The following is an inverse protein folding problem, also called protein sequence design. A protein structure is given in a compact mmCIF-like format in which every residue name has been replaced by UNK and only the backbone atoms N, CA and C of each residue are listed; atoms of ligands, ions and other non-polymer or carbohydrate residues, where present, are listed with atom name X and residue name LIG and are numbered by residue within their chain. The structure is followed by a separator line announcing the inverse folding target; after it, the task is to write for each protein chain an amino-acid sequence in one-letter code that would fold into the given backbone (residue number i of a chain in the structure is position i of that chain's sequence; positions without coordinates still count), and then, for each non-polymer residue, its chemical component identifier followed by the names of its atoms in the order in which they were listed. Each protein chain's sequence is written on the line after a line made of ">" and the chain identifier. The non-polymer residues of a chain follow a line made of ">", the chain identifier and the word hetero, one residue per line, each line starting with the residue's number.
data_IF_886218666620
#
_entry.id   IF_886218666620
#
_cell.length_a   1.000
_cell.length_b   1.000
_cell.length_c   1.000
_cell.angle_alpha   90.00
_cell.angle_beta   90.00
_cell.angle_gamma   90.00
#
_symmetry.space_group_name_H-M   'P 1'
#
loop_
_entity.id
_entity.type
_entity.pdbx_description
1 polymer ?
#
# COMPACT_ATOMS: atom_id res chain seq x y z
N UNK A 1 -63.94 26.38 -29.26
CA UNK A 1 -62.82 24.91 -29.26
C UNK A 1 -62.37 24.79 -27.56
N UNK A 2 -62.22 23.22 -26.99
CA UNK A 2 -62.09 23.77 -25.73
C UNK A 2 -60.68 22.74 -26.20
N UNK A 3 -59.73 23.26 -25.84
CA UNK A 3 -58.48 22.54 -24.99
C UNK A 3 -58.01 21.51 -24.60
N UNK A 4 -57.69 20.11 -25.41
CA UNK A 4 -57.91 19.32 -23.79
C UNK A 4 -56.23 19.28 -23.10
N UNK A 5 -56.05 19.40 -22.33
CA UNK A 5 -54.55 19.24 -21.54
C UNK A 5 -54.85 17.63 -20.88
N UNK A 6 -53.72 16.76 -21.75
CA UNK A 6 -53.57 15.47 -21.03
C UNK A 6 -52.09 15.58 -20.49
N UNK A 7 -52.17 15.46 -19.55
CA UNK A 7 -50.75 15.07 -18.41
C UNK A 7 -50.56 13.58 -18.32
N UNK A 8 -49.29 13.17 -19.62
CA UNK A 8 -48.81 11.68 -19.49
C UNK A 8 -47.96 11.70 -18.28
N UNK A 9 -47.86 11.03 -17.45
CA UNK A 9 -47.00 10.61 -16.31
C UNK A 9 -46.78 8.82 -16.67
N UNK A 10 -45.39 8.42 -16.28
CA UNK A 10 -44.99 7.16 -16.66
C UNK A 10 -43.81 7.03 -15.19
N UNK A 11 -44.03 5.70 -14.52
CA UNK A 11 -43.44 5.44 -13.64
C UNK A 11 -41.81 4.44 -14.41
N UNK A 12 -40.96 4.60 -13.68
CA UNK A 12 -39.71 4.05 -14.34
C UNK A 12 -39.16 3.83 -13.29
N UNK A 13 -38.35 2.57 -13.02
CA UNK A 13 -37.51 2.11 -12.49
C UNK A 13 -35.97 1.69 -12.44
N UNK A 14 -35.49 1.91 -11.02
CA UNK A 14 -34.27 2.34 -11.17
C UNK A 14 -33.54 0.86 -10.64
N UNK A 15 -32.14 0.10 -11.25
CA UNK A 15 -32.03 -0.98 -10.57
C UNK A 15 -30.28 -1.05 -10.33
N UNK A 16 -30.44 -1.62 -9.07
CA UNK A 16 -28.51 -1.47 -8.73
C UNK A 16 -28.14 -2.41 -7.98
N UNK A 17 -27.01 -2.50 -7.71
CA UNK A 17 -26.28 -3.65 -6.58
C UNK A 17 -25.22 -3.23 -5.83
N UNK A 18 -25.61 -3.27 -4.60
CA UNK A 18 -25.07 -2.33 -3.51
C UNK A 18 -23.70 -3.91 -3.55
N UNK A 19 -22.26 -3.43 -3.57
CA UNK A 19 -21.20 -3.85 -3.38
C UNK A 19 -20.38 -3.41 -2.19
N UNK A 20 -19.74 -4.22 -1.41
CA UNK A 20 -18.97 -3.83 -0.24
C UNK A 20 -17.89 -3.01 -1.22
N UNK A 21 -17.52 -1.63 -0.92
CA UNK A 21 -16.37 -1.03 -1.29
C UNK A 21 -14.99 -2.05 -0.76
N UNK A 22 -14.19 -1.78 -1.37
CA UNK A 22 -12.87 -2.28 -0.79
C UNK A 22 -12.17 -1.00 -0.44
N UNK A 23 -11.58 -1.11 1.33
CA UNK A 23 -10.93 -0.33 2.44
C UNK A 23 -9.57 -0.58 2.71
N UNK A 24 -8.88 0.11 2.47
CA UNK A 24 -7.30 -0.10 2.86
C UNK A 24 -6.96 0.96 4.03
N UNK A 25 -5.74 0.27 5.46
CA UNK A 25 -5.62 0.95 5.93
C UNK A 25 -3.91 0.73 6.45
N UNK A 26 -2.93 1.48 6.67
CA UNK A 26 -1.97 1.30 7.22
C UNK A 26 -1.94 1.42 8.67
N UNK A 27 -2.60 0.24 9.28
CA UNK A 27 -2.70 -0.22 10.93
C UNK A 27 -1.34 -0.01 11.30
N UNK A 28 0.07 -0.52 10.77
CA UNK A 28 1.27 -0.23 11.44
C UNK A 28 2.26 0.38 10.55
N UNK A 29 2.96 1.56 10.92
CA UNK A 29 3.85 2.13 9.95
C UNK A 29 5.02 1.03 9.75
N UNK A 30 6.21 1.02 8.69
CA UNK A 30 7.43 -0.05 8.74
C UNK A 30 8.38 0.69 9.06
N UNK A 31 8.89 0.25 9.94
CA UNK A 31 9.98 1.01 10.83
C UNK A 31 11.20 -0.12 10.27
N UNK A 32 12.20 0.38 10.04
CA UNK A 32 13.39 0.14 9.29
C UNK A 32 14.60 -0.35 10.27
N UNK A 33 14.71 0.62 11.17
CA UNK A 33 15.99 0.51 12.49
C UNK A 33 16.67 1.62 12.08
N UNK A 34 17.75 1.20 12.64
CA UNK A 34 18.70 2.30 12.52
C UNK A 34 19.80 1.72 11.25
N UNK A 35 20.33 2.97 10.23
CA UNK A 35 20.49 2.41 9.03
C UNK A 35 22.38 3.53 8.95
N UNK A 36 23.16 2.96 8.90
CA UNK A 36 24.46 3.46 8.50
C UNK A 36 24.02 4.61 7.06
N UNK A 37 24.55 5.81 7.59
CA UNK A 37 25.06 6.40 6.37
C UNK A 37 26.23 6.19 5.38
N UNK A 38 26.04 5.18 4.67
CA UNK A 38 27.11 5.11 3.81
C UNK A 38 26.40 5.09 2.55
N UNK A 39 27.46 6.36 1.82
CA UNK A 39 27.19 6.30 0.25
C UNK A 39 26.85 4.98 -0.47
N UNK A 40 25.99 4.83 -1.30
CA UNK A 40 25.29 4.05 -1.98
C UNK A 40 25.35 2.62 -0.99
N UNK A 41 25.36 2.70 0.05
CA UNK A 41 24.67 1.82 0.95
C UNK A 41 23.58 1.59 0.95
N UNK A 42 22.91 0.33 1.01
CA UNK A 42 21.37 -0.57 0.59
C UNK A 42 21.31 -1.11 2.10
N UNK A 43 20.37 -0.78 2.34
CA UNK A 43 19.29 -1.76 3.70
C UNK A 43 18.30 -2.62 3.05
N UNK A 44 17.84 -3.74 2.89
CA UNK A 44 16.83 -4.52 2.62
C UNK A 44 15.93 -4.85 3.80
N UNK A 45 15.07 -4.59 4.34
CA UNK A 45 13.61 -5.00 5.43
C UNK A 45 12.96 -5.86 5.02
N UNK A 46 13.06 -7.25 5.30
CA UNK A 46 11.37 -8.23 4.93
C UNK A 46 10.99 -9.04 6.07
N UNK A 47 10.28 -10.07 5.80
CA UNK A 47 10.08 -10.96 6.76
C UNK A 47 10.98 -11.72 7.03
N UNK A 48 11.73 -11.90 6.49
CA UNK A 48 13.28 -13.25 6.48
C UNK A 48 14.49 -12.94 7.07
N UNK A 49 14.61 -10.90 7.69
CA UNK A 49 15.37 -10.65 8.10
C UNK A 49 15.80 -9.36 7.37
N UNK A 50 16.93 -8.90 7.57
CA UNK A 50 17.36 -7.36 6.49
C UNK A 50 18.83 -7.87 6.47
N UNK A 51 19.11 -7.36 5.07
CA UNK A 51 19.91 -7.29 4.40
C UNK A 51 20.89 -6.61 3.52
N UNK A 52 21.96 -6.27 3.84
CA UNK A 52 22.67 -5.08 2.99
C UNK A 52 24.22 -3.92 3.95
N UNK A 53 24.69 -3.65 3.33
CA UNK A 53 25.84 -2.93 4.01
C UNK A 53 25.69 -2.03 4.97
N UNK A 54 24.75 -1.09 4.33
CA UNK A 54 23.61 -0.02 5.40
C UNK A 54 23.05 -0.50 6.27
N UNK A 55 22.18 -1.79 6.28
CA UNK A 55 21.57 -2.26 7.94
C UNK A 55 22.71 -1.97 9.01
N UNK A 56 22.22 -1.29 10.28
CA UNK A 56 22.94 -1.73 11.58
C UNK A 56 22.73 -2.55 12.15
N UNK A 57 21.53 -3.49 11.95
CA UNK A 57 21.25 -4.78 12.73
C UNK A 57 20.39 -4.43 13.68
N UNK A 58 20.00 -3.37 14.40
CA UNK A 58 18.90 -2.64 15.05
C UNK A 58 17.16 -3.68 15.02
N UNK A 59 16.59 -3.58 16.04
CA UNK A 59 15.15 -3.82 15.89
C UNK A 59 14.34 -3.06 14.95
N UNK A 60 13.53 -3.56 14.13
CA UNK A 60 13.64 -3.26 12.97
C UNK A 60 11.18 -3.81 12.80
N UNK A 61 10.54 -2.83 12.54
CA UNK A 61 9.69 -3.93 12.02
C UNK A 61 8.59 -3.78 11.09
N UNK A 62 8.17 -4.73 10.64
CA UNK A 62 7.20 -4.56 8.92
C UNK A 62 6.01 -3.26 9.53
N UNK A 63 5.74 -3.37 8.14
CA UNK A 63 4.68 -2.05 8.13
C UNK A 63 3.53 -2.86 7.93
N UNK A 64 2.40 -2.93 8.34
CA UNK A 64 1.06 -3.52 8.56
C UNK A 64 0.16 -2.89 7.53
N UNK A 65 -0.28 -3.41 6.51
CA UNK A 65 -2.11 -3.15 5.83
C UNK A 65 -2.87 -4.36 6.29
N UNK A 66 -4.06 -3.26 6.24
CA UNK A 66 -5.42 -3.87 6.27
C UNK A 66 -6.18 -3.78 5.37
N UNK A 67 -6.42 -4.74 4.75
CA UNK A 67 -7.42 -4.85 3.29
C UNK A 67 -8.79 -5.00 3.93
N UNK A 68 -9.61 -4.88 3.15
CA UNK A 68 -11.43 -5.23 3.88
C UNK A 68 -12.01 -5.08 2.35
N UNK A 69 -13.10 -6.35 2.11
CA UNK A 69 -13.74 -6.10 1.26
C UNK A 69 -14.74 -7.19 1.24
N UNK A 70 -15.12 -7.55 0.02
CA UNK A 70 -16.04 -8.84 -0.34
C UNK A 70 -15.51 -10.04 -0.13
N UNK A 71 -15.58 -11.12 0.15
CA UNK A 71 -14.93 -12.48 0.37
C UNK A 71 -14.94 -12.79 -0.95
N UNK A 72 -14.04 -13.23 -1.87
CA UNK A 72 -13.68 -13.56 -3.14
C UNK A 72 -13.29 -13.54 -4.19
N UNK A 73 -12.98 -11.60 -3.59
CA UNK A 73 -12.89 -10.52 -4.23
C UNK A 73 -11.51 -10.65 -4.54
N UNK A 74 -10.87 -10.15 -6.25
CA UNK A 74 -9.87 -10.20 -6.54
C UNK A 74 -9.52 -9.07 -6.36
N UNK A 75 -8.60 -8.57 -5.69
CA UNK A 75 -7.39 -7.27 -5.82
C UNK A 75 -6.28 -7.38 -6.06
N UNK A 76 -6.09 -6.42 -6.94
CA UNK A 76 -4.18 -5.97 -7.27
C UNK A 76 -3.86 -5.39 -5.98
N UNK A 77 -3.05 -5.46 -5.08
CA UNK A 77 -2.09 -4.51 -4.17
C UNK A 77 -0.98 -3.61 -4.69
N UNK A 78 -0.60 -2.39 -5.75
CA UNK A 78 0.93 -1.84 -6.02
C UNK A 78 1.36 -0.98 -4.73
N UNK A 79 2.88 -1.01 -4.27
CA UNK A 79 3.28 -0.31 -3.73
C UNK A 79 4.38 0.74 -4.48
N UNK A 80 4.41 2.26 -4.69
CA UNK A 80 5.23 2.50 -5.24
C UNK A 80 6.23 3.12 -4.55
N UNK A 81 7.50 3.44 -5.11
CA UNK A 81 8.77 3.79 -4.97
C UNK A 81 8.72 4.96 -4.65
N UNK A 82 9.22 5.35 -3.60
CA UNK A 82 9.48 6.89 -3.19
C UNK A 82 10.67 7.40 -2.87
N UNK A 83 11.35 8.63 -3.57
CA UNK A 83 12.79 8.84 -3.60
C UNK A 83 12.44 10.91 -3.27
N UNK A 84 13.62 11.05 -2.08
CA UNK A 84 14.60 12.58 -2.27
C UNK A 84 15.74 12.61 -2.64
N UNK A 85 16.15 13.63 -2.28
CA UNK A 85 17.82 14.49 -2.83
C UNK A 85 18.76 13.35 -1.76
N UNK A 86 18.62 11.86 -1.03
CA UNK A 86 19.10 11.38 -0.19
C UNK A 86 19.42 10.10 0.12
N UNK A 87 17.68 9.40 -0.20
CA UNK A 87 17.74 8.27 -0.04
C UNK A 87 16.74 7.92 -1.26
N UNK A 88 16.45 6.64 -1.79
CA UNK A 88 15.69 5.76 -2.65
C UNK A 88 15.19 4.71 -2.00
N UNK A 89 13.58 4.73 -1.70
CA UNK A 89 12.64 3.54 -1.11
C UNK A 89 11.84 2.80 -2.03
N UNK A 90 12.23 1.76 -1.53
CA UNK A 90 11.65 0.62 -2.50
C UNK A 90 10.60 -0.54 -1.60
N UNK A 91 9.68 0.37 -1.44
CA UNK A 91 8.89 -1.36 -0.52
C UNK A 91 8.26 -2.51 -1.49
N UNK A 92 8.70 -3.55 -0.43
CA UNK A 92 8.50 -4.69 -0.83
C UNK A 92 7.38 -5.46 -0.20
N UNK A 93 6.19 -6.07 -1.15
CA UNK A 93 5.42 -7.07 -0.68
C UNK A 93 5.82 -8.54 -0.04
N UNK A 94 5.18 -9.72 0.26
CA UNK A 94 5.52 -10.70 0.99
C UNK A 94 5.66 -11.68 -0.27
N UNK A 95 5.02 -11.13 -1.49
CA UNK A 95 5.97 -12.00 -2.45
C UNK A 95 7.59 -11.26 -3.28
N UNK A 96 8.07 -10.09 -2.37
CA UNK A 96 9.21 -9.98 -2.92
C UNK A 96 8.76 -8.75 -4.19
N UNK A 97 7.93 -8.16 -4.49
CA UNK A 97 7.37 -7.23 -5.65
C UNK A 97 6.43 -5.82 -5.28
N UNK A 98 6.97 -5.23 -6.12
CA UNK A 98 6.22 -3.92 -5.72
C UNK A 98 4.37 -4.35 -6.02
N UNK A 99 3.86 -5.46 -6.33
CA UNK A 99 2.54 -5.48 -6.53
C UNK A 99 2.85 -7.51 -6.31
N UNK A 100 1.25 -7.29 -5.66
CA UNK A 100 0.51 -8.89 -5.32
C UNK A 100 -0.88 -8.62 -5.49
N UNK A 101 -1.52 -9.85 -6.07
CA UNK A 101 -2.34 -10.25 -6.17
C UNK A 101 -3.20 -10.91 -5.25
N UNK A 102 -4.31 -10.84 -4.48
CA UNK A 102 -5.08 -11.54 -3.46
C UNK A 102 -6.73 -11.88 -3.67
N UNK A 103 -6.67 -12.59 -3.27
CA UNK A 103 -8.26 -12.96 -3.16
C UNK A 103 -8.79 -12.60 -1.50
N UNK A 104 -9.25 -11.75 -1.27
CA UNK A 104 -9.94 -11.22 -0.04
C UNK A 104 -10.62 -12.45 0.87
N UNK A 105 -10.53 -12.66 1.86
CA UNK A 105 -11.48 -13.50 2.83
C UNK A 105 -12.47 -12.64 3.37
N UNK A 106 -13.51 -13.13 3.94
CA UNK A 106 -14.69 -12.86 4.99
C UNK A 106 -14.04 -12.01 6.44
N UNK A 107 -12.60 -12.71 6.34
CA UNK A 107 -12.00 -11.74 7.56
C UNK A 107 -10.93 -10.62 7.23
N UNK A 108 -10.49 -9.73 8.04
CA UNK A 108 -9.67 -8.73 7.58
C UNK A 108 -8.32 -9.05 6.95
N UNK A 109 -7.92 -8.64 5.56
CA UNK A 109 -6.68 -9.52 5.46
C UNK A 109 -5.74 -8.68 5.14
N UNK A 110 -4.39 -9.48 6.45
CA UNK A 110 -3.55 -8.65 6.76
C UNK A 110 -2.28 -8.93 5.83
N UNK A 111 -1.95 -7.75 5.51
CA UNK A 111 -0.27 -7.68 4.52
C UNK A 111 0.41 -6.60 5.34
N UNK A 112 1.74 -7.85 5.23
CA UNK A 112 2.89 -7.05 6.19
C UNK A 112 4.02 -6.76 4.92
N UNK A 113 4.49 -5.55 5.19
CA UNK A 113 5.31 -4.27 3.94
C UNK A 113 6.87 -4.35 4.43
N UNK A 114 7.60 -4.95 3.68
CA UNK A 114 9.01 -4.86 3.98
C UNK A 114 9.04 -3.39 3.42
N UNK A 115 11.05 -2.89 2.88
CA UNK A 115 11.15 -2.58 2.32
C UNK A 115 12.64 -2.52 2.13
N UNK A 116 13.27 -1.64 1.48
CA UNK A 116 14.79 -1.79 0.35
C UNK A 116 14.64 0.18 0.63
N UNK A 117 15.73 0.83 1.57
CA UNK A 117 16.42 1.79 1.52
C UNK A 117 18.01 1.94 0.74
N UNK A 118 18.40 2.95 -0.07
CA UNK A 118 19.28 2.91 -0.86
C UNK A 118 19.88 4.38 -0.63
N UNK A 119 20.67 4.50 -0.02
CA UNK A 119 21.29 6.33 0.47
C UNK A 119 21.75 6.17 -1.16
N UNK A 120 21.66 7.56 -1.75
CA UNK A 120 22.27 7.97 -2.76
C UNK A 120 23.88 9.14 -2.54
N UNK A 121 23.43 9.34 -1.61
CA UNK A 121 24.65 10.28 -0.77
C UNK A 121 24.56 10.55 0.45
N UNK A 122 26.03 10.64 1.39
CA UNK A 122 25.71 10.86 2.77
C UNK A 122 24.44 11.88 3.27
N UNK A 123 23.81 11.89 3.99
CA UNK A 123 22.73 12.44 4.52
C UNK A 123 23.04 13.05 5.66
N UNK A 124 22.27 13.87 6.42
CA UNK A 124 22.47 14.58 7.80
C UNK A 124 21.85 13.33 9.01
N UNK A 125 22.57 13.10 9.90
CA UNK A 125 22.53 12.09 10.83
C UNK A 125 20.72 12.33 11.25
N UNK A 126 20.02 11.60 12.34
CA UNK A 126 18.53 11.88 12.80
C UNK A 126 17.49 10.91 12.38
N UNK A 127 17.01 11.20 12.80
CA UNK A 127 15.27 10.69 12.80
C UNK A 127 15.24 10.98 11.14
N UNK A 128 14.84 10.09 9.93
CA UNK A 128 13.94 10.46 8.74
C UNK A 128 13.17 9.53 8.61
N UNK A 129 12.22 10.22 7.58
CA UNK A 129 11.30 9.44 7.08
C UNK A 129 10.40 9.76 5.81
N UNK A 130 9.79 8.44 4.96
CA UNK A 130 9.90 8.92 3.52
C UNK A 130 8.03 8.39 3.48
N UNK A 131 7.14 8.94 2.80
CA UNK A 131 6.05 8.56 2.70
C UNK A 131 6.25 7.83 1.00
N UNK A 132 5.43 6.96 0.93
CA UNK A 132 5.17 6.18 -0.02
C UNK A 132 3.81 5.72 -0.62
N UNK A 133 3.27 5.27 -1.26
CA UNK A 133 2.03 5.30 -1.87
C UNK A 133 1.12 3.83 -2.01
N UNK A 134 0.24 3.67 -1.50
CA UNK A 134 -0.30 2.42 -1.58
C UNK A 134 -1.85 2.49 -2.56
N UNK A 135 -1.39 1.66 -4.03
CA UNK A 135 -2.92 1.13 -4.18
C UNK A 135 -3.37 0.36 -4.52
N UNK A 136 -5.11 0.17 -4.20
CA UNK A 136 -5.60 -0.50 -4.05
C UNK A 136 -6.25 -1.04 -5.55
N UNK A 137 -6.16 -1.92 -6.48
CA UNK A 137 -7.16 -1.68 -7.70
C UNK A 137 -8.02 -3.05 -7.46
N UNK A 138 -9.45 -2.86 -8.16
CA UNK A 138 -10.11 -4.16 -8.58
C UNK A 138 -9.85 -5.03 -9.63
N UNK A 139 -10.24 -6.08 -9.90
CA UNK A 139 -9.59 -7.22 -11.10
C UNK A 139 -11.19 -7.77 -11.12
#
# INVERSE_FOLDING_TARGET
>A
MQRLFCLATAIAHAHFNLVLPVSIEQAKPLEMGEIYNIPQGVCEVTDTGYKGNACAGSNYSLGKLIVNGSSSQQVQIKVNSAENNEVKFKPILPNGQQSISILLSTATTELYIGGELSITKSATEGNKSIQYTIEVNYQ
#
